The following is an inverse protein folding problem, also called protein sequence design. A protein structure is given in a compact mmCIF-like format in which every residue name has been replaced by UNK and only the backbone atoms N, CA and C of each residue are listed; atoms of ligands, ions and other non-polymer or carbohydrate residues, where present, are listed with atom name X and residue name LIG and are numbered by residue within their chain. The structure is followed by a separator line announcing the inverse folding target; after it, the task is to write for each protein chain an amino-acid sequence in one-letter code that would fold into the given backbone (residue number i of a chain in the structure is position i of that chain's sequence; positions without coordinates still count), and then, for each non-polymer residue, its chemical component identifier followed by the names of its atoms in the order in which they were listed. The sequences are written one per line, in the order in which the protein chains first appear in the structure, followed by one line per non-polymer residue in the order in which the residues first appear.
data_IF_377292033055
#
_entry.id   IF_377292033055
#
_cell.length_a   1.000
_cell.length_b   1.000
_cell.length_c   1.000
_cell.angle_alpha   90.00
_cell.angle_beta   90.00
_cell.angle_gamma   90.00
#
_symmetry.space_group_name_H-M   'P 1'
#
loop_
_entity.id
_entity.type
_entity.pdbx_description
1 polymer ?
#
# COMPACT_ATOMS: atom_id res chain seq x y z
N UNK A 1 -8.62 21.62 2.39
CA UNK A 1 -8.57 21.33 1.12
C UNK A 1 -7.85 19.68 0.62
N UNK A 2 -7.61 19.26 -0.44
CA UNK A 2 -7.69 17.93 -1.23
C UNK A 2 -5.92 17.57 -0.65
N UNK A 3 -4.81 18.93 0.10
CA UNK A 3 -3.53 18.52 0.40
C UNK A 3 -3.75 18.15 1.86
N UNK A 4 -4.37 18.74 2.36
CA UNK A 4 -4.88 18.44 3.82
C UNK A 4 -5.55 17.26 4.12
N UNK A 5 -7.05 17.00 2.85
CA UNK A 5 -7.26 15.09 3.13
C UNK A 5 -6.35 14.28 3.21
N UNK A 6 -5.40 14.63 2.10
CA UNK A 6 -4.12 13.42 1.92
C UNK A 6 -3.14 13.57 3.26
N UNK A 7 -3.16 14.62 3.83
CA UNK A 7 -2.39 14.54 5.02
C UNK A 7 -3.00 13.70 5.98
N UNK A 8 -4.58 14.11 6.36
CA UNK A 8 -5.09 13.16 7.38
C UNK A 8 -4.66 11.55 6.80
N UNK A 9 -5.20 11.22 5.62
CA UNK A 9 -4.94 10.02 5.35
C UNK A 9 -3.36 9.26 5.37
N UNK A 10 -2.30 9.78 5.10
CA UNK A 10 -1.03 9.77 5.22
C UNK A 10 -1.11 9.87 7.44
N UNK A 11 -1.57 10.69 8.23
CA UNK A 11 -1.52 10.32 9.52
C UNK A 11 -2.46 8.99 9.74
N UNK A 12 -2.98 8.70 9.52
CA UNK A 12 -4.22 7.57 9.60
C UNK A 12 -3.15 5.68 8.73
N UNK A 13 -2.34 6.13 7.90
CA UNK A 13 -1.54 5.56 7.51
C UNK A 13 -0.90 4.65 8.96
N UNK A 14 0.46 6.16 9.37
CA UNK A 14 0.83 6.06 10.50
C UNK A 14 0.53 5.10 11.40
N UNK A 15 -0.86 5.37 11.72
CA UNK A 15 -1.51 4.85 12.51
C UNK A 15 -2.10 3.60 12.57
N UNK A 16 -1.84 3.00 11.75
CA UNK A 16 -2.42 1.68 11.71
C UNK A 16 -1.91 0.27 12.42
N UNK A 17 -2.26 0.02 13.11
CA UNK A 17 -1.19 -1.00 13.90
C UNK A 17 -0.89 -1.98 13.46
N UNK A 18 -0.78 -2.83 12.54
CA UNK A 18 -0.50 -3.53 11.86
C UNK A 18 0.91 -2.75 10.59
N UNK A 19 0.56 -1.43 10.42
CA UNK A 19 1.56 -1.11 9.83
C UNK A 19 2.44 -0.38 10.90
N UNK A 20 2.20 0.10 11.65
CA UNK A 20 3.25 -0.07 12.92
C UNK A 20 4.35 -1.10 13.09
N UNK A 21 3.93 -2.63 13.34
CA UNK A 21 4.57 -3.53 13.78
C UNK A 21 5.30 -3.88 12.50
N UNK A 22 4.93 -3.82 11.38
CA UNK A 22 5.77 -3.87 10.41
C UNK A 22 6.80 -2.64 10.19
N UNK A 23 6.44 -1.35 10.56
CA UNK A 23 7.60 -0.53 10.68
C UNK A 23 7.25 0.03 9.30
N UNK A 24 6.31 0.31 8.50
CA UNK A 24 5.92 1.09 7.41
C UNK A 24 6.20 2.39 7.55
N UNK A 25 7.10 3.28 6.66
CA UNK A 25 7.05 4.42 6.65
C UNK A 25 7.24 5.15 5.31
N UNK A 26 5.75 5.92 5.64
CA UNK A 26 5.62 6.87 4.11
C UNK A 26 6.39 7.94 3.73
N UNK A 27 6.70 7.54 2.21
CA UNK A 27 7.61 8.70 1.49
C UNK A 27 6.62 9.37 1.21
N UNK A 28 5.99 9.14 0.10
CA UNK A 28 5.01 9.87 -0.56
C UNK A 28 3.73 9.30 -1.47
N UNK A 29 2.67 9.99 -0.72
CA UNK A 29 1.57 9.98 -1.30
C UNK A 29 0.54 11.06 -2.09
N UNK A 30 0.07 10.56 -3.34
CA UNK A 30 -0.49 11.38 -4.34
C UNK A 30 -1.48 10.42 -4.67
N UNK A 31 -2.63 11.28 -5.77
CA UNK A 31 -3.58 10.43 -5.37
C UNK A 31 -3.95 9.82 -6.63
N UNK A 32 -2.68 9.48 -7.56
CA UNK A 32 -2.60 8.51 -8.14
C UNK A 32 -1.39 7.71 -8.03
N UNK A 33 -0.39 7.68 -6.94
CA UNK A 33 0.52 6.72 -6.44
C UNK A 33 0.88 6.90 -4.95
N UNK A 34 1.46 5.80 -4.93
CA UNK A 34 2.11 5.59 -3.23
C UNK A 34 3.15 5.47 -3.30
N UNK A 35 4.21 5.65 -2.43
CA UNK A 35 5.89 5.29 -2.24
C UNK A 35 5.85 4.81 -0.67
N UNK A 36 6.73 4.07 -0.07
CA UNK A 36 6.69 4.58 1.24
C UNK A 36 8.09 2.49 0.88
N UNK A 37 8.42 2.53 3.02
CA UNK A 37 9.67 1.56 2.73
C UNK A 37 9.48 1.05 4.13
N UNK A 38 10.10 0.08 4.31
CA UNK A 38 10.06 -0.19 5.69
C UNK A 38 11.80 -1.17 6.02
N UNK A 39 12.16 -1.24 6.98
CA UNK A 39 13.57 -1.93 7.34
C UNK A 39 13.45 -3.63 7.36
N UNK A 40 14.22 -4.34 6.80
CA UNK A 40 14.24 -5.89 7.49
C UNK A 40 14.21 -5.94 8.50
N UNK A 41 14.08 -6.68 9.86
CA UNK A 41 13.72 -7.07 10.88
C UNK A 41 13.31 -8.69 11.12
N UNK A 42 14.15 -9.38 12.49
CA UNK A 42 13.86 -10.52 12.55
C UNK A 42 12.25 -11.22 12.73
N UNK A 43 11.58 -10.55 12.81
CA UNK A 43 10.22 -10.63 12.73
C UNK A 43 9.44 -10.81 11.60
N UNK A 44 9.99 -10.49 10.36
CA UNK A 44 9.90 -10.41 9.04
C UNK A 44 10.39 -11.63 8.47
N UNK A 45 10.97 -12.06 8.54
CA UNK A 45 12.11 -13.06 8.25
C UNK A 45 10.85 -14.42 8.33
N UNK A 46 10.59 -15.06 6.79
CA UNK A 46 10.12 -16.13 6.59
C UNK A 46 10.58 -17.38 6.35
N UNK A 47 12.05 -17.48 6.14
CA UNK A 47 13.00 -18.52 5.70
C UNK A 47 14.51 -17.72 6.51
N UNK A 48 14.33 -18.68 7.37
CA UNK A 48 15.50 -18.47 8.73
C UNK A 48 16.49 -18.94 8.08
N UNK A 49 17.06 -19.80 6.98
CA UNK A 49 18.23 -20.80 6.35
C UNK A 49 18.76 -18.91 5.67
N UNK A 50 18.13 -18.49 5.14
CA UNK A 50 18.32 -17.16 4.29
C UNK A 50 17.99 -15.47 4.55
N UNK A 51 17.49 -15.57 5.90
CA UNK A 51 17.26 -14.57 6.36
C UNK A 51 16.38 -13.34 5.12
N UNK A 52 15.65 -13.86 4.38
CA UNK A 52 14.97 -13.36 3.59
C UNK A 52 13.69 -13.45 3.79
N UNK A 53 12.73 -12.40 3.55
CA UNK A 53 11.09 -11.56 3.53
C UNK A 53 10.38 -13.39 3.74
N UNK A 54 9.22 -13.07 4.18
CA UNK A 54 8.03 -13.86 4.50
C UNK A 54 6.97 -13.73 3.40
N UNK A 55 7.10 -14.46 2.66
CA UNK A 55 5.93 -13.95 1.41
C UNK A 55 5.12 -13.46 2.25
N UNK A 56 4.10 -13.79 3.06
CA UNK A 56 3.05 -12.79 3.70
C UNK A 56 3.50 -11.56 3.73
N UNK A 57 4.73 -11.19 4.06
CA UNK A 57 4.91 -9.46 4.32
C UNK A 57 4.89 -9.08 3.42
N UNK A 58 5.52 -9.61 2.55
CA UNK A 58 5.30 -9.25 0.66
C UNK A 58 4.02 -8.70 0.44
N UNK A 59 2.98 -9.89 0.78
CA UNK A 59 1.86 -9.88 0.00
C UNK A 59 0.85 -8.76 0.82
N UNK A 60 1.45 -8.56 2.46
CA UNK A 60 0.47 -7.35 3.08
C UNK A 60 1.14 -6.22 2.40
N UNK A 61 2.17 -6.03 2.53
CA UNK A 61 3.02 -4.75 2.22
C UNK A 61 2.31 -4.21 0.88
N UNK A 62 2.46 -5.14 -0.24
CA UNK A 62 1.97 -4.23 -1.42
C UNK A 62 0.25 -4.31 -1.39
N UNK A 63 -0.70 -4.99 -0.48
CA UNK A 63 -1.82 -4.95 -0.66
C UNK A 63 -2.12 -3.72 0.13
N UNK A 64 -1.00 -3.26 0.85
CA UNK A 64 -1.41 -1.49 2.00
C UNK A 64 -1.23 -0.79 1.30
N UNK A 65 -0.16 -0.97 0.02
CA UNK A 65 0.26 0.06 -1.09
C UNK A 65 -0.97 0.70 -1.86
N UNK A 66 -1.59 -1.31 -2.40
CA UNK A 66 -3.00 -0.64 -3.43
C UNK A 66 -3.99 -0.13 -2.38
N UNK A 67 -4.21 -0.39 -1.59
CA UNK A 67 -5.28 -0.42 -0.89
C UNK A 67 -5.67 1.20 -0.32
N UNK A 68 -3.94 1.96 -0.24
CA UNK A 68 -4.14 3.61 0.04
C UNK A 68 -4.28 4.23 -1.28
N UNK A 69 -3.43 3.77 -2.36
CA UNK A 69 -3.66 5.09 -3.58
C UNK A 69 -5.04 4.95 -3.81
N UNK A 70 -5.75 3.93 -3.67
CA UNK A 70 -6.97 3.57 -4.13
C UNK A 70 -7.89 4.78 -2.80
N UNK A 71 -7.75 4.55 -1.99
CA UNK A 71 -8.34 5.43 -1.07
C UNK A 71 -7.97 7.17 -1.27
N UNK A 72 -6.48 7.09 -1.86
CA UNK A 72 -6.38 8.46 -2.03
C UNK A 72 -7.20 8.74 -3.12
N UNK A 73 -7.48 8.05 -4.37
CA UNK A 73 -8.14 8.13 -5.69
C UNK A 73 -9.75 8.70 -4.64
N UNK A 74 -9.92 8.37 -4.14
CA UNK A 74 -11.97 8.58 -3.95
C UNK A 74 -11.80 9.91 -2.99
N UNK A 75 -10.50 10.83 -2.34
CA UNK A 75 -10.36 12.02 -2.15
C UNK A 75 -10.46 12.68 -3.60
N UNK A 76 -9.76 12.49 -4.18
CA UNK A 76 -9.92 13.23 -5.04
C UNK A 76 -11.02 13.52 -6.04
N UNK A 77 -11.70 12.05 -5.97
CA UNK A 77 -13.17 12.18 -6.48
C UNK A 77 -14.16 13.02 -6.21
N UNK A 78 -14.03 13.13 -4.49
CA UNK A 78 -15.03 13.16 -3.42
C UNK A 78 -14.34 14.86 -3.03
N UNK A 79 -13.40 15.35 -3.62
CA UNK A 79 -12.78 16.76 -3.15
C UNK A 79 -13.64 17.58 -2.52
N UNK A 80 -14.61 18.17 -2.85
CA UNK A 80 -15.58 18.96 -2.22
C UNK A 80 -16.18 18.17 -1.32
N UNK A 81 -16.46 17.08 -0.98
CA UNK A 81 -17.43 16.23 0.16
C UNK A 81 -16.87 17.07 1.54
N UNK A 82 -17.69 16.58 2.35
CA UNK A 82 -17.33 16.89 3.60
C UNK A 82 -16.67 15.60 4.51
N UNK A 83 -15.64 16.18 5.37
CA UNK A 83 -14.62 15.31 5.77
C UNK A 83 -15.51 13.76 6.42
N UNK A 84 -16.49 14.21 7.12
CA UNK A 84 -17.07 12.42 7.25
C UNK A 84 -17.66 11.76 6.38
N UNK A 85 -18.79 12.18 4.92
CA UNK A 85 -18.88 11.40 4.22
C UNK A 85 -17.52 11.10 3.32
N UNK A 86 -16.43 12.03 3.18
CA UNK A 86 -15.56 11.12 2.63
C UNK A 86 -14.71 9.94 3.45
N UNK A 87 -14.40 10.53 4.93
CA UNK A 87 -14.14 8.92 5.94
C UNK A 87 -14.94 7.90 5.63
N UNK A 88 -16.68 8.21 5.52
CA UNK A 88 -17.29 7.10 5.27
C UNK A 88 -17.48 6.37 4.02
N UNK A 89 -16.96 6.98 3.29
CA UNK A 89 -16.07 6.26 1.41
C UNK A 89 -15.38 5.31 2.12
N UNK A 90 -14.43 5.99 2.31
CA UNK A 90 -12.84 5.39 2.37
C UNK A 90 -12.75 3.94 3.78
N UNK A 91 -14.06 4.32 4.60
CA UNK A 91 -14.27 3.17 5.33
C UNK A 91 -14.66 2.14 4.85
N UNK A 92 -15.32 1.98 3.51
CA UNK A 92 -15.87 0.86 2.89
C UNK A 92 -15.04 0.01 1.82
N UNK A 93 -14.01 0.57 1.77
CA UNK A 93 -12.73 0.14 0.63
C UNK A 93 -12.22 -0.83 1.19
N UNK A 94 -12.62 -1.82 0.62
CA UNK A 94 -11.80 -3.38 1.18
C UNK A 94 -11.38 -4.19 -0.30
N UNK A 95 -10.30 -5.19 -0.63
CA UNK A 95 -9.98 -5.84 -1.01
C UNK A 95 -10.39 -7.05 -1.45
N UNK A 96 -10.76 -6.95 -2.92
CA UNK A 96 -11.63 -7.79 -3.35
C UNK A 96 -10.78 -9.09 -4.04
N UNK A 97 -9.43 -9.03 -4.54
CA UNK A 97 -9.01 -9.66 -4.76
C UNK A 97 -7.49 -9.40 -4.92
N UNK A 98 -6.24 -10.15 -4.74
CA UNK A 98 -4.65 -9.45 -4.84
C UNK A 98 -4.36 -10.98 -5.36
N UNK A 99 -3.05 -10.31 -6.69
CA UNK A 99 -2.47 -11.15 -7.33
C UNK A 99 -0.77 -10.69 -7.39
N UNK A 100 -0.11 -11.79 -6.21
CA UNK A 100 1.42 -11.18 -6.12
C UNK A 100 2.44 -12.37 -7.37
N UNK A 101 3.33 -11.81 -7.68
CA UNK A 101 4.18 -12.36 -8.52
C UNK A 101 5.31 -12.35 -7.42
N UNK A 102 6.05 -13.28 -6.78
CA UNK A 102 7.26 -13.32 -6.08
C UNK A 102 8.78 -13.65 -7.71
N UNK A 103 9.27 -12.81 -7.76
CA UNK A 103 9.70 -12.68 -9.01
C UNK A 103 11.46 -13.26 -8.14
N UNK A 104 11.54 -12.56 -7.21
CA UNK A 104 12.80 -12.88 -6.47
C UNK A 104 13.25 -12.93 -4.74
N UNK A 105 13.99 -13.65 -4.17
CA UNK A 105 13.91 -13.57 -2.82
C UNK A 105 14.24 -12.41 -2.17
N UNK A 106 13.14 -11.75 -1.01
CA UNK A 106 13.16 -10.87 -0.48
C UNK A 106 14.22 -10.40 0.48
N UNK A 107 15.07 -10.16 -0.04
CA UNK A 107 16.93 -10.23 0.29
C UNK A 107 17.04 -8.36 0.30
N UNK A 108 17.69 -7.96 1.59
CA UNK A 108 17.65 -6.73 1.68
C UNK A 108 17.62 -6.58 3.00
N UNK A 109 18.46 -5.23 3.11
CA UNK A 109 18.36 -4.84 4.24
C UNK A 109 16.70 -3.46 4.34
N UNK A 110 16.83 -2.53 3.70
CA UNK A 110 15.70 -1.34 3.14
C UNK A 110 14.94 -2.11 2.17
N UNK A 111 13.43 -1.98 2.20
CA UNK A 111 12.31 -2.15 1.33
C UNK A 111 11.45 -1.35 0.79
N UNK A 112 11.43 -0.95 -0.50
CA UNK A 112 10.47 0.32 -1.13
C UNK A 112 8.69 -0.78 -1.70
N UNK A 113 7.98 -0.24 -1.28
CA UNK A 113 6.74 -0.32 -2.20
C UNK A 113 6.44 0.53 -2.86
N UNK A 114 6.14 0.54 -3.86
CA UNK A 114 5.17 1.49 -4.66
C UNK A 114 3.86 0.98 -4.90
N UNK A 115 2.77 1.96 -5.34
CA UNK A 115 1.47 1.29 -6.28
C UNK A 115 1.02 2.70 -7.13
N UNK A 116 0.74 2.28 -8.09
CA UNK A 116 -0.29 2.94 -8.62
C UNK A 116 -1.21 3.17 -9.16
N UNK A 117 -2.35 4.04 -9.46
CA UNK A 117 -3.86 3.32 -9.61
C UNK A 117 -3.67 3.00 -11.10
N UNK A 118 -4.70 2.18 -11.40
CA UNK A 118 -4.79 1.81 -12.90
C UNK A 118 -5.77 2.22 -13.69
N UNK A 119 -7.07 2.06 -12.74
CA UNK A 119 -8.24 2.36 -12.85
C UNK A 119 -9.16 3.00 -11.58
N UNK A 120 -9.81 3.39 -11.35
CA UNK A 120 -11.42 3.64 -10.69
C UNK A 120 -12.43 3.89 -10.59
N UNK A 121 -13.40 2.54 -11.21
CA UNK A 121 -14.47 2.78 -11.57
C UNK A 121 -15.62 3.55 -10.36
N UNK A 122 -16.82 2.84 -10.58
CA UNK A 122 -17.69 3.39 -9.54
C UNK A 122 -17.62 2.61 -8.80
N UNK A 123 -17.61 1.08 -8.60
CA UNK A 123 -17.45 0.21 -7.34
C UNK A 123 -16.84 -0.35 -7.28
N UNK A 124 -15.61 -0.17 -8.31
CA UNK A 124 -14.39 -1.28 -7.98
C UNK A 124 -12.98 -0.12 -8.69
N UNK A 125 -11.89 -0.36 -7.83
CA UNK A 125 -10.87 0.29 -8.35
C UNK A 125 -9.62 -0.95 -8.57
N UNK A 126 -8.49 -0.98 -9.62
CA UNK A 126 -7.33 -1.37 -9.74
C UNK A 126 -6.31 -0.87 -9.37
N UNK A 127 -5.49 -1.29 -9.11
CA UNK A 127 -3.75 -0.64 -8.41
C UNK A 127 -2.85 -2.10 -8.88
N UNK A 128 -1.65 -1.31 -9.39
CA UNK A 128 -0.34 -2.39 -9.42
C UNK A 128 0.31 -1.76 -8.42
N UNK A 129 1.18 -3.12 -8.20
CA UNK A 129 1.94 -2.63 -7.24
C UNK A 129 3.35 -3.29 -7.04
N UNK A 130 4.39 -2.77 -6.60
CA UNK A 130 5.96 -3.20 -7.06
C UNK A 130 6.59 -3.39 -5.49
N UNK A 131 7.19 -4.29 -5.49
CA UNK A 131 8.11 -4.64 -3.83
C UNK A 131 9.80 -4.11 -4.44
N UNK A 132 10.81 -3.51 -3.95
CA UNK A 132 12.03 -3.57 -4.83
C UNK A 132 12.84 -3.56 -3.06
N UNK A 133 14.29 -3.61 -2.93
CA UNK A 133 15.11 -3.31 -2.21
C UNK A 133 16.11 -2.22 -2.42
N UNK A 134 16.75 -1.73 -1.45
CA UNK A 134 17.49 -0.68 -1.64
C UNK A 134 18.45 -1.06 -2.94
N UNK A 135 18.63 -1.70 -3.51
CA UNK A 135 19.56 -1.71 -4.90
C UNK A 135 18.37 -2.01 -5.73
N UNK A 136 17.77 -1.66 -6.43
CA UNK A 136 16.71 -1.68 -6.82
C UNK A 136 16.33 -3.02 -7.16
N UNK A 137 16.65 -4.03 -6.92
CA UNK A 137 16.04 -5.44 -7.26
C UNK A 137 14.48 -5.61 -7.19
N UNK A 138 13.93 -5.90 -7.96
CA UNK A 138 12.56 -6.13 -8.39
C UNK A 138 12.36 -7.17 -7.54
N UNK A 139 11.66 -7.35 -6.37
CA UNK A 139 11.52 -9.11 -5.56
C UNK A 139 9.96 -9.24 -6.00
N UNK A 140 9.13 -8.33 -6.31
CA UNK A 140 7.95 -9.04 -6.41
C UNK A 140 6.82 -7.79 -7.40
N UNK A 141 6.02 -7.91 -7.76
CA UNK A 141 5.13 -7.65 -8.48
C UNK A 141 3.64 -7.93 -8.14
N UNK A 142 2.51 -6.84 -8.14
CA UNK A 142 0.74 -7.19 -7.77
C UNK A 142 0.20 -6.61 -8.29
N UNK A 143 -1.13 -6.73 -8.46
CA UNK A 143 -2.11 -6.43 -8.84
C UNK A 143 -3.53 -6.26 -8.09
N UNK A 144 -3.81 -5.26 -7.51
CA UNK A 144 -5.30 -5.48 -6.51
C UNK A 144 -6.46 -5.02 -7.17
N UNK A 145 -7.57 -5.80 -6.85
CA UNK A 145 -8.75 -5.19 -6.99
C UNK A 145 -9.39 -4.82 -5.37
N UNK A 146 -9.82 -3.45 -5.54
CA UNK A 146 -10.53 -3.15 -4.42
C UNK A 146 -12.42 -2.90 -4.53
N UNK A 147 -12.85 -2.70 -3.77
CA UNK A 147 -14.16 -2.40 -3.74
C UNK A 147 -14.37 -0.88 -3.00
N UNK A 148 -15.20 -0.01 -3.30
CA UNK A 148 -14.57 1.54 -3.23
C UNK A 148 -16.09 1.89 -2.60
N UNK A 149 -17.16 1.06 -2.84
CA UNK A 149 -18.86 1.19 -2.80
C UNK A 149 -19.83 0.56 -1.83
#
# INVERSE_FOLDING_TARGET
MMTEKLEQLSRAFAEIPFNQMLGLQLNDLNTDHITFNFLMKKELIGNFLHGILHGGVISSVLDMAGGMVVMASIIQKHADSPLEELAALIGKTSTVDLQISYLRPGKGEIFIAKAWLVKSGNKIAFARMELCNQDNVLIATGTGTYLIN
#
